data_IF_003010445490
#
_entry.id   IF_003010445490
#
_cell.length_a   1.000
_cell.length_b   1.000
_cell.length_c   1.000
_cell.angle_alpha   90.00
_cell.angle_beta   90.00
_cell.angle_gamma   90.00
#
_symmetry.space_group_name_H-M   'P 1'
#
loop_
_entity.id
_entity.type
_entity.pdbx_description
1 polymer ?
#
# COMPACT_ATOMS: atom_id res chain seq x y z
N UNK A 1 0.92 17.24 5.94
CA UNK A 1 0.41 17.15 4.76
C UNK A 1 0.84 15.87 4.14
N UNK A 2 1.79 16.07 4.04
CA UNK A 2 3.00 14.37 3.25
C UNK A 2 2.83 13.23 3.68
N UNK A 3 2.85 13.56 5.05
CA UNK A 3 3.05 12.59 6.24
C UNK A 3 1.93 12.07 6.40
N UNK A 4 0.76 12.20 6.21
CA UNK A 4 -0.69 12.00 6.20
C UNK A 4 -0.73 10.95 4.83
N UNK A 5 -0.48 11.36 3.39
CA UNK A 5 -0.33 10.67 2.43
C UNK A 5 0.35 9.74 2.68
N UNK A 6 1.66 9.46 2.70
CA UNK A 6 2.39 8.71 2.94
C UNK A 6 2.20 7.43 3.45
N UNK A 7 1.64 7.80 4.94
CA UNK A 7 0.91 6.76 5.91
C UNK A 7 0.00 6.18 5.80
N UNK A 8 -1.23 6.89 4.87
CA UNK A 8 -2.21 6.06 4.09
C UNK A 8 -1.64 5.24 3.04
N UNK A 9 -0.91 5.42 1.98
CA UNK A 9 -0.15 4.74 0.82
C UNK A 9 0.54 3.45 1.66
N UNK A 10 1.02 3.46 2.76
CA UNK A 10 1.73 2.36 3.01
C UNK A 10 0.47 1.92 5.09
N UNK A 11 -0.30 1.86 4.21
CA UNK A 11 -1.47 1.35 5.74
C UNK A 11 -1.53 -0.02 5.97
N UNK A 12 -1.45 -0.40 5.01
CA UNK A 12 -0.93 -1.98 4.82
C UNK A 12 -0.12 -2.57 6.04
N UNK A 13 1.29 -1.97 5.80
CA UNK A 13 2.45 -1.94 6.37
C UNK A 13 2.06 -1.64 8.10
N UNK A 14 1.21 -0.11 8.32
CA UNK A 14 0.78 0.09 9.35
C UNK A 14 -0.18 -1.19 10.47
N UNK A 15 -1.09 -1.71 9.42
CA UNK A 15 -1.90 -2.53 10.49
C UNK A 15 -1.17 -3.69 10.54
N UNK A 16 -0.43 -3.99 9.52
CA UNK A 16 0.89 -5.16 9.74
C UNK A 16 1.28 -5.34 11.13
N UNK A 17 1.96 -4.06 11.47
CA UNK A 17 3.17 -3.85 12.23
C UNK A 17 2.00 -3.61 13.81
N UNK A 18 1.33 -2.37 13.80
CA UNK A 18 0.17 -1.94 14.67
C UNK A 18 -0.98 -2.77 15.12
N UNK A 19 -0.99 -3.99 14.17
CA UNK A 19 -2.38 -4.43 13.85
C UNK A 19 -3.34 -3.41 14.90
N UNK A 20 -4.67 -4.54 15.54
CA UNK A 20 -5.46 -3.73 16.40
C UNK A 20 -5.12 -2.20 16.79
N UNK A 21 -3.93 -1.74 17.68
CA UNK A 21 -3.31 -0.40 17.88
C UNK A 21 -3.29 0.14 16.73
N UNK A 22 -3.61 -0.07 15.15
CA UNK A 22 -3.17 0.89 13.80
C UNK A 22 -4.48 1.27 13.90
N UNK A 23 -5.18 0.95 14.41
CA UNK A 23 -7.50 1.65 14.01
C UNK A 23 -6.91 2.69 15.37
N UNK A 24 -7.15 2.72 16.84
CA UNK A 24 -6.94 4.18 17.70
C UNK A 24 -5.90 5.31 17.31
N UNK A 25 -4.36 4.36 16.69
CA UNK A 25 -3.51 5.57 16.48
C UNK A 25 -3.41 6.08 15.11
N UNK A 26 -4.30 5.69 13.66
CA UNK A 26 -4.65 6.21 12.71
C UNK A 26 -5.52 6.78 12.78
N UNK A 27 -6.74 6.73 13.69
CA UNK A 27 -7.88 7.75 13.91
C UNK A 27 -7.13 8.70 14.83
N UNK A 28 -6.33 8.69 15.33
CA UNK A 28 -6.42 10.09 16.44
C UNK A 28 -5.29 10.83 15.28
N UNK A 29 -4.37 10.35 14.46
CA UNK A 29 -3.69 11.31 13.30
C UNK A 29 -3.93 11.86 12.78
N UNK A 30 -5.27 11.17 11.87
CA UNK A 30 -6.74 11.85 11.35
C UNK A 30 -7.42 12.59 11.83
N UNK A 31 -7.90 12.55 13.36
CA UNK A 31 -8.40 13.76 13.71
C UNK A 31 -7.14 15.18 14.07
N UNK A 32 -5.94 14.45 14.69
CA UNK A 32 -5.75 15.95 14.56
C UNK A 32 -5.01 16.47 13.43
N UNK A 33 -4.79 15.93 12.18
CA UNK A 33 -4.53 16.39 11.13
C UNK A 33 -5.80 17.55 10.82
N UNK A 34 -7.41 16.80 10.52
CA UNK A 34 -8.94 16.94 10.27
C UNK A 34 -8.72 18.82 11.33
N UNK A 35 -8.16 18.42 12.31
CA UNK A 35 -7.99 19.63 13.44
C UNK A 35 -7.42 21.20 13.25
N UNK A 36 -5.96 20.66 12.79
CA UNK A 36 -4.71 21.53 12.52
C UNK A 36 -5.52 22.28 11.56
N UNK A 37 -5.52 21.84 10.21
CA UNK A 37 -6.67 22.62 8.82
C UNK A 37 -7.61 23.36 9.32
N UNK A 38 -8.47 22.98 10.19
CA UNK A 38 -10.06 23.77 10.68
C UNK A 38 -9.22 24.94 11.22
N UNK A 39 -8.13 24.56 12.09
CA UNK A 39 -7.79 25.99 12.85
C UNK A 39 -6.84 27.22 12.10
N UNK A 40 -6.16 26.17 11.23
CA UNK A 40 -5.89 27.32 9.83
C UNK A 40 -6.25 27.94 9.19
N UNK A 41 -7.37 27.59 8.52
CA UNK A 41 -8.90 27.63 8.04
C UNK A 41 -9.18 28.97 9.14
N UNK A 42 -9.20 28.52 10.08
CA UNK A 42 -10.02 30.12 10.88
C UNK A 42 -9.12 30.93 10.96
N UNK A 43 -7.77 30.81 11.05
CA UNK A 43 -6.63 31.97 11.38
C UNK A 43 -6.58 32.11 9.56
N UNK A 44 -6.88 31.75 8.59
CA UNK A 44 -6.78 32.57 7.73
C UNK A 44 -7.77 33.14 6.69
N UNK A 45 -8.68 33.64 7.42
CA UNK A 45 -10.02 34.00 7.23
C UNK A 45 -9.71 35.39 7.76
N UNK A 46 -9.21 35.77 9.10
CA UNK A 46 -9.34 37.43 9.76
C UNK A 46 -8.23 38.38 8.57
N UNK A 47 -7.39 37.58 7.93
CA UNK A 47 -6.54 38.74 7.13
C UNK A 47 -7.53 39.24 5.67
N UNK A 48 -7.38 40.89 5.48
CA UNK A 48 -7.99 41.53 4.49
C UNK A 48 -8.13 40.76 2.89
N UNK A 49 -6.66 40.06 2.58
CA UNK A 49 -6.39 39.60 1.55
C UNK A 49 -7.02 37.74 1.24
N UNK A 50 -7.36 37.26 0.42
CA UNK A 50 -7.77 36.27 0.41
C UNK A 50 -7.09 34.89 -0.25
N UNK A 51 -5.98 35.56 -0.68
CA UNK A 51 -5.02 34.55 -0.97
C UNK A 51 -4.94 33.08 0.05
N UNK A 52 -4.29 33.41 1.26
CA UNK A 52 -3.73 32.70 2.50
C UNK A 52 -5.40 31.96 2.71
N UNK A 53 -6.31 32.19 2.28
CA UNK A 53 -7.33 31.40 2.83
C UNK A 53 -7.41 30.36 1.44
N UNK A 54 -7.45 30.79 0.69
CA UNK A 54 -7.76 29.74 -0.95
C UNK A 54 -6.39 28.71 -0.88
N UNK A 55 -5.12 29.05 -0.64
CA UNK A 55 -3.85 28.23 -0.55
C UNK A 55 -4.37 27.17 0.87
N UNK A 56 -4.39 27.97 1.89
CA UNK A 56 -4.69 27.18 2.87
C UNK A 56 -5.73 26.01 2.28
N UNK A 57 -6.69 26.51 2.04
CA UNK A 57 -8.19 25.39 1.64
C UNK A 57 -7.75 24.35 0.45
N UNK A 58 -7.11 24.89 -0.57
CA UNK A 58 -6.50 24.29 -1.42
C UNK A 58 -5.27 22.74 -0.56
N UNK A 59 -4.57 22.85 0.11
CA UNK A 59 -3.65 22.51 0.50
C UNK A 59 -4.47 21.34 1.76
N UNK A 60 -5.37 21.97 2.52
CA UNK A 60 -6.64 21.42 2.98
C UNK A 60 -7.37 20.18 2.21
N UNK A 61 -7.97 20.42 0.99
CA UNK A 61 -8.34 19.34 0.31
C UNK A 61 -7.56 18.25 -0.43
N UNK A 62 -6.25 18.89 -0.24
CA UNK A 62 -5.00 17.56 -1.20
C UNK A 62 -4.98 16.50 0.53
N UNK A 63 -4.51 17.68 1.35
CA UNK A 63 -3.73 16.95 2.60
C UNK A 63 -4.87 15.87 3.63
N UNK A 64 -6.34 16.08 3.00
CA UNK A 64 -7.29 15.34 3.67
C UNK A 64 -8.11 14.20 2.74
N UNK A 65 -8.44 15.09 1.45
CA UNK A 65 -8.98 14.75 0.31
C UNK A 65 -8.14 13.33 -0.45
N UNK A 66 -6.83 13.33 -0.93
CA UNK A 66 -5.71 12.47 -1.16
C UNK A 66 -5.80 11.09 -0.29
N UNK A 67 -5.78 11.21 0.94
CA UNK A 67 -5.56 10.26 1.64
C UNK A 67 -6.97 9.63 2.08
N UNK A 68 -8.04 10.50 2.39
CA UNK A 68 -9.28 10.10 2.09
C UNK A 68 -9.70 9.25 0.56
N UNK A 69 -9.41 9.02 -0.15
CA UNK A 69 -9.62 8.59 -1.35
C UNK A 69 -8.76 7.01 -1.45
N UNK A 70 -8.29 7.68 -1.18
CA UNK A 70 -6.62 5.78 -0.45
C UNK A 70 -7.59 4.94 0.22
N UNK A 71 -8.09 5.51 1.25
CA UNK A 71 -9.04 4.69 2.12
C UNK A 71 -9.90 4.34 1.76
N UNK A 72 -11.01 4.93 0.88
CA UNK A 72 -12.11 4.52 0.27
C UNK A 72 -12.20 3.87 -0.85
N UNK A 73 -10.89 3.99 -1.32
CA UNK A 73 -10.45 3.21 -3.17
C UNK A 73 -9.36 2.36 -2.89
N UNK A 74 -8.77 1.48 -2.26
CA UNK A 74 -7.54 1.04 -2.05
C UNK A 74 -7.10 0.60 -3.06
N UNK A 75 -7.48 0.13 -4.54
CA UNK A 75 -6.90 -0.31 -5.28
C UNK A 75 -6.23 1.27 -6.27
N UNK A 76 -6.84 2.52 -5.70
CA UNK A 76 -6.26 3.91 -6.34
C UNK A 76 -5.00 3.98 -5.35
N UNK A 77 -4.94 3.75 -4.19
CA UNK A 77 -4.14 3.76 -3.40
C UNK A 77 -2.51 2.74 -3.63
N UNK A 78 -2.98 1.56 -3.72
CA UNK A 78 -2.04 0.48 -4.25
C UNK A 78 -1.28 1.24 -5.96
N UNK A 79 -2.24 1.17 -6.52
CA UNK A 79 -1.61 1.97 -8.01
C UNK A 79 -0.95 2.99 -8.10
N UNK A 80 -1.28 4.26 -6.86
CA UNK A 80 -0.97 4.97 -6.73
C UNK A 80 0.89 4.99 -6.16
N UNK A 81 0.89 4.17 -5.54
CA UNK A 81 1.78 3.75 -4.27
C UNK A 81 3.22 3.27 -5.12
N UNK A 82 2.77 2.18 -6.25
CA UNK A 82 3.21 1.27 -7.23
C UNK A 82 3.96 2.35 -8.05
N UNK A 83 3.20 3.37 -9.29
CA UNK A 83 3.99 3.88 -9.23
C UNK A 83 5.21 5.34 -8.80
N UNK A 84 5.03 5.25 -7.82
CA UNK A 84 5.76 6.39 -6.73
C UNK A 84 7.14 5.90 -6.23
N UNK A 85 6.49 4.17 -6.23
CA UNK A 85 7.87 2.96 -5.60
C UNK A 85 8.44 2.73 -6.94
N UNK A 86 7.84 2.65 -8.09
CA UNK A 86 8.06 1.99 -9.32
C UNK A 86 9.82 1.04 -9.27
N UNK A 87 10.74 2.16 -9.15
CA UNK A 87 12.29 1.80 -8.86
C UNK A 87 12.29 0.69 -8.07
N UNK A 88 11.98 0.80 -6.88
CA UNK A 88 11.95 -0.35 -6.03
C UNK A 88 11.07 -1.85 -6.23
N UNK A 89 10.40 -1.81 -6.90
CA UNK A 89 9.66 -2.93 -7.65
C UNK A 89 10.16 -3.06 -8.61
N UNK A 90 10.88 -2.69 -9.40
CA UNK A 90 11.75 -2.74 -10.26
C UNK A 90 12.84 -3.72 -9.86
N UNK A 91 13.85 -3.27 -8.82
CA UNK A 91 14.77 -3.85 -8.07
C UNK A 91 14.35 -5.12 -7.23
N UNK A 92 13.03 -5.02 -6.78
CA UNK A 92 12.54 -6.82 -6.47
C UNK A 92 12.39 -7.67 -7.79
N UNK A 93 11.87 -7.11 -8.87
CA UNK A 93 11.76 -8.09 -9.86
C UNK A 93 12.90 -8.58 -10.36
N UNK A 94 14.25 -7.68 -10.48
CA UNK A 94 15.43 -8.16 -10.73
C UNK A 94 16.53 -8.99 -9.61
N UNK A 95 15.49 -9.03 -8.42
CA UNK A 95 16.80 -9.90 -7.55
C UNK A 95 16.58 -11.30 -7.62
N UNK A 96 17.55 -11.64 -7.28
CA UNK A 96 18.05 -13.54 -7.37
C UNK A 96 17.48 -13.93 -5.91
N UNK A 97 16.43 -14.58 -5.74
CA UNK A 97 15.74 -14.97 -4.65
C UNK A 97 15.62 -16.83 -4.45
N UNK A 98 16.34 -16.52 -3.39
CA UNK A 98 16.37 -18.00 -2.98
C UNK A 98 15.29 -18.80 -3.00
N UNK A 99 15.38 -20.41 -3.51
CA UNK A 99 14.08 -21.53 -2.91
C UNK A 99 14.02 -20.90 -1.49
N UNK A 100 13.85 -20.56 -0.77
CA UNK A 100 13.15 -20.25 0.66
C UNK A 100 11.89 -21.30 1.19
N UNK A 101 12.06 -22.14 2.14
CA UNK A 101 11.68 -23.09 2.07
C UNK A 101 10.80 -22.43 3.32
N UNK A 102 11.00 -21.01 3.66
CA UNK A 102 10.17 -20.10 4.75
C UNK A 102 8.78 -20.29 4.05
N UNK A 103 7.74 -20.04 4.71
CA UNK A 103 6.85 -19.92 4.44
C UNK A 103 5.79 -18.30 3.92
N UNK A 104 6.74 -17.52 4.57
CA UNK A 104 6.58 -16.06 4.35
C UNK A 104 7.77 -15.49 3.13
N UNK A 105 8.71 -16.48 2.50
CA UNK A 105 9.27 -16.08 2.09
C UNK A 105 10.96 -15.88 2.43
N UNK A 106 11.70 -15.18 1.32
CA UNK A 106 12.95 -14.66 1.66
C UNK A 106 13.49 -13.69 1.93
N UNK A 107 13.96 -13.02 2.55
CA UNK A 107 13.93 -11.14 3.63
C UNK A 107 14.32 -10.53 2.43
N UNK A 108 14.09 -9.26 2.06
CA UNK A 108 14.63 -8.50 0.91
C UNK A 108 15.52 -7.50 1.67
N UNK A 109 16.33 -7.05 0.95
CA UNK A 109 17.28 -6.21 1.29
C UNK A 109 16.91 -5.03 2.22
N UNK A 110 17.78 -4.42 3.33
CA UNK A 110 17.03 -3.42 4.07
C UNK A 110 16.81 -2.44 3.72
N UNK A 111 17.30 -1.67 2.30
CA UNK A 111 16.79 -0.72 1.44
C UNK A 111 15.72 -0.46 0.70
N UNK A 112 15.19 -1.71 0.43
CA UNK A 112 13.83 -2.41 -0.21
C UNK A 112 12.44 -2.83 0.57
N UNK A 113 13.14 -2.85 1.97
CA UNK A 113 12.03 -3.51 2.82
C UNK A 113 10.62 -2.41 2.96
N UNK A 114 10.86 -1.27 2.89
CA UNK A 114 9.29 -0.09 2.65
C UNK A 114 8.49 -0.81 1.27
N UNK A 115 8.77 -1.20 0.67
CA UNK A 115 7.76 -2.09 -0.28
C UNK A 115 7.07 -3.38 -0.02
N UNK A 116 7.66 -3.84 1.43
CA UNK A 116 7.24 -5.28 1.65
C UNK A 116 6.80 -4.86 2.82
N UNK A 117 5.31 -5.63 3.55
CA UNK A 117 4.83 -5.66 4.92
C UNK A 117 5.61 -6.22 5.81
N UNK A 118 6.44 -7.35 5.46
CA UNK A 118 7.58 -8.12 6.50
C UNK A 118 8.43 -8.01 6.32
N UNK A 119 9.13 -6.68 5.03
CA UNK A 119 10.25 -6.76 4.80
C UNK A 119 10.72 -8.79 4.31
N UNK A 120 9.94 -9.23 3.11
CA UNK A 120 9.73 -10.45 2.39
C UNK A 120 9.04 -10.39 1.61
N UNK A 121 9.92 -11.05 0.30
CA UNK A 121 9.20 -11.39 -0.75
C UNK A 121 9.17 -12.94 -1.25
N UNK A 122 8.08 -13.61 -1.36
CA UNK A 122 7.99 -15.08 -1.85
C UNK A 122 7.43 -15.45 -3.43
N UNK A 123 8.15 -16.68 -3.60
CA UNK A 123 7.06 -16.77 -4.92
C UNK A 123 6.39 -17.89 -4.50
N UNK A 124 5.11 -17.42 -4.94
CA UNK A 124 3.63 -17.63 -4.68
C UNK A 124 3.61 -18.46 -6.25
N UNK A 125 2.63 -19.78 -6.08
CA UNK A 125 2.21 -20.56 -7.30
C UNK A 125 0.68 -20.63 -7.24
N UNK A 126 0.18 -21.28 -8.41
CA UNK A 126 -1.20 -21.99 -8.27
C UNK A 126 -1.05 -22.66 -9.22
N UNK A 127 -2.48 -23.45 -9.18
CA UNK A 127 -2.51 -25.12 -10.14
C UNK A 127 -2.46 -24.92 -11.54
N UNK A 128 -1.51 -25.51 -12.01
CA UNK A 128 -1.22 -25.34 -13.42
C UNK A 128 -1.18 -23.60 -14.10
N UNK A 129 -0.90 -22.29 -13.02
CA UNK A 129 -0.51 -21.62 -13.64
C UNK A 129 1.17 -21.07 -13.22
N UNK A 130 1.41 -19.54 -13.79
CA UNK A 130 2.58 -19.23 -13.95
C UNK A 130 3.18 -19.19 -12.45
N UNK A 131 4.16 -19.70 -11.06
CA UNK A 131 4.88 -18.58 -10.50
C UNK A 131 4.74 -17.34 -10.75
N UNK A 132 4.72 -16.56 -9.34
CA UNK A 132 4.59 -15.26 -9.18
C UNK A 132 5.72 -14.69 -7.90
N UNK A 133 6.25 -13.43 -8.29
CA UNK A 133 7.09 -12.83 -7.04
C UNK A 133 6.45 -12.72 -6.12
N UNK A 134 5.38 -12.49 -5.36
CA UNK A 134 4.74 -11.67 -4.56
C UNK A 134 5.04 -11.10 -3.56
N UNK A 135 5.10 -9.59 -3.04
CA UNK A 135 5.93 -8.91 -2.42
C UNK A 135 4.35 -8.45 -1.44
N UNK A 136 4.08 -8.59 -0.38
CA UNK A 136 2.81 -8.82 0.55
C UNK A 136 2.69 -7.04 0.86
N UNK A 137 1.32 -6.31 0.57
CA UNK A 137 1.34 -5.01 0.85
C UNK A 137 0.64 -4.81 2.83
N UNK A 138 0.36 -5.95 2.91
CA UNK A 138 -0.78 -5.68 4.17
C UNK A 138 -1.11 -7.45 4.61
N UNK A 139 -0.71 -8.29 5.72
CA UNK A 139 -0.68 -9.01 6.41
C UNK A 139 -1.88 -9.22 7.41
N UNK A 140 -3.01 -10.46 7.31
CA UNK A 140 -3.72 -10.95 8.46
C UNK A 140 -3.24 -11.07 9.55
N UNK A 141 -3.95 -11.69 10.38
CA UNK A 141 -3.19 -12.44 11.67
C UNK A 141 -5.27 -13.40 11.74
N UNK A 142 -4.52 -15.05 12.30
CA UNK A 142 -3.57 -15.30 12.04
C UNK A 142 -2.42 -15.46 10.66
N UNK A 143 -3.36 -15.66 9.42
CA UNK A 143 -2.31 -15.53 8.05
C UNK A 143 -3.27 -14.68 6.97
N UNK A 144 -3.65 -14.44 6.02
CA UNK A 144 -3.63 -14.15 4.98
C UNK A 144 -2.88 -12.38 4.21
N UNK A 145 -3.03 -12.37 2.87
CA UNK A 145 -2.24 -11.49 2.27
C UNK A 145 -2.72 -10.78 1.49
N UNK A 146 -2.38 -9.50 1.02
CA UNK A 146 -2.97 -8.78 -0.22
C UNK A 146 -1.66 -8.37 -0.59
N UNK A 147 -1.45 -7.48 -1.92
CA UNK A 147 -0.12 -7.36 -2.16
C UNK A 147 -0.12 -7.35 -3.56
N UNK A 148 1.29 -6.87 -4.19
CA UNK A 148 1.76 -6.70 -5.66
C UNK A 148 2.63 -7.99 -5.61
N UNK A 149 2.14 -8.63 -7.23
CA UNK A 149 3.26 -9.71 -7.73
C UNK A 149 3.49 -9.43 -9.01
N UNK A 150 4.52 -9.69 -9.02
CA UNK A 150 5.50 -9.71 -10.52
C UNK A 150 5.23 -11.18 -11.57
N UNK A 151 4.80 -10.94 -12.47
CA UNK A 151 4.81 -12.23 -13.43
C UNK A 151 5.35 -12.04 -14.53
N UNK A 152 6.44 -13.09 -14.73
CA UNK A 152 6.97 -13.56 -16.26
C UNK A 152 5.36 -13.49 -17.56
N UNK A 153 4.70 -14.03 -16.85
CA UNK A 153 3.69 -14.62 -18.33
C UNK A 153 2.41 -14.28 -17.73
N UNK A 154 1.56 -13.93 -18.69
CA UNK A 154 0.21 -13.81 -18.10
C UNK A 154 -0.65 -14.41 -16.58
N UNK A 155 -1.30 -13.72 -15.87
CA UNK A 155 -1.50 -14.56 -14.60
C UNK A 155 -2.73 -15.70 -14.88
N UNK A 156 -2.59 -16.60 -14.86
CA UNK A 156 -3.95 -17.88 -14.90
C UNK A 156 -5.31 -17.51 -14.16
N UNK A 157 -5.87 -18.05 -14.54
CA UNK A 157 -7.62 -17.73 -13.91
C UNK A 157 -7.65 -18.02 -12.20
N UNK A 158 -6.45 -19.38 -11.99
CA UNK A 158 -6.98 -19.92 -10.77
C UNK A 158 -6.15 -19.03 -9.43
N UNK A 159 -6.78 -18.97 -8.74
CA UNK A 159 -6.31 -18.38 -7.44
C UNK A 159 -4.94 -18.91 -6.74
N UNK A 160 -3.88 -17.66 -6.38
CA UNK A 160 -2.76 -17.99 -5.49
C UNK A 160 -3.05 -18.02 -4.09
N UNK A 161 -2.34 -18.79 -3.62
CA UNK A 161 -1.78 -19.08 -2.14
C UNK A 161 -1.39 -17.73 -1.23
N UNK A 162 -2.36 -16.68 -1.07
CA UNK A 162 -1.78 -15.42 -0.08
C UNK A 162 -1.70 -15.38 1.65
N UNK A 163 -1.19 -16.73 1.47
CA UNK A 163 -1.04 -17.18 2.97
C UNK A 163 -2.71 -17.56 3.76
N UNK A 164 -2.87 -18.78 2.93
CA UNK A 164 -4.03 -19.07 3.30
C UNK A 164 -5.08 -18.92 3.01
N UNK A 165 -5.02 -17.67 2.36
CA UNK A 165 -6.34 -17.16 1.87
C UNK A 165 -6.00 -17.14 0.26
N UNK A 166 -7.14 -16.83 -0.73
CA UNK A 166 -7.42 -17.26 -1.73
C UNK A 166 -6.73 -15.67 -2.26
N UNK A 167 -5.91 -15.65 -3.51
CA UNK A 167 -5.76 -13.82 -3.77
C UNK A 167 -5.85 -14.16 -5.21
N UNK A 168 -6.47 -13.35 -5.69
CA UNK A 168 -6.69 -13.06 -7.64
C UNK A 168 -5.63 -11.94 -8.19
N UNK A 169 -5.31 -12.00 -9.23
CA UNK A 169 -4.89 -10.64 -10.02
C UNK A 169 -6.07 -9.66 -9.93
N UNK A 170 -6.26 -8.45 -9.54
CA UNK A 170 -7.49 -7.94 -9.72
C UNK A 170 -7.32 -6.89 -10.62
N UNK A 171 -6.08 -6.27 -10.58
CA UNK A 171 -5.49 -4.89 -11.47
C UNK A 171 -4.45 -5.00 -11.97
N UNK A 172 -4.03 -4.67 -13.29
CA UNK A 172 -2.75 -4.53 -13.82
C UNK A 172 -1.93 -3.51 -13.54
N UNK A 173 -0.75 -3.04 -12.93
CA UNK A 173 -0.23 -1.89 -12.54
C UNK A 173 1.00 -2.07 -13.88
N UNK A 174 1.49 -2.47 -15.02
CA UNK A 174 2.26 -2.99 -15.69
C UNK A 174 3.66 -3.57 -15.63
N UNK A 175 4.42 -3.68 -16.71
CA UNK A 175 5.48 -4.61 -16.67
C UNK A 175 5.55 -5.60 -15.80
N UNK A 176 4.60 -6.89 -16.11
CA UNK A 176 4.75 -7.64 -15.25
C UNK A 176 3.76 -7.80 -13.70
N UNK A 177 3.80 -6.29 -13.50
CA UNK A 177 3.49 -6.62 -12.03
C UNK A 177 1.52 -5.90 -12.22
N UNK A 178 0.73 -6.97 -11.11
CA UNK A 178 -0.47 -6.83 -10.64
C UNK A 178 -0.79 -6.61 -9.61
N UNK A 179 -1.41 -5.96 -8.66
CA UNK A 179 -2.39 -6.27 -7.34
C UNK A 179 -3.26 -7.46 -7.52
N UNK A 180 -2.89 -8.06 -6.19
CA UNK A 180 -3.24 -9.55 -5.81
C UNK A 180 -3.95 -8.91 -4.72
N UNK A 181 -5.64 -8.82 -4.79
CA UNK A 181 -6.81 -8.72 -3.78
C UNK A 181 -7.20 -10.52 -3.18
N UNK A 182 -8.46 -10.16 -2.50
CA UNK A 182 -9.70 -11.13 -2.57
C UNK A 182 -10.16 -11.68 -3.99
N UNK A 183 -10.38 -12.86 -4.28
CA UNK A 183 -10.95 -13.12 -5.05
C UNK A 183 -12.92 -12.95 -5.35
N UNK A 184 -12.80 -12.67 -6.29
CA UNK A 184 -14.29 -12.44 -6.32
C UNK A 184 -15.45 -13.31 -6.98
#
# INVERSE_FOLDING_TARGET
>A
MLTAIVVSLHRGWVMTELWLLALPVLGVGWLTVIALFAIALARARKPAQRWPLVSTAAMAVVGIGAPALFVACPEVGAWTRFWLERPAFSAVAALDIPDDEDYYGSPLPRHLCFVSANCKVVTINTVGGPPARFVPDYLGIPDGAVGYAHFTEAPGHEPYDGFGDPICPTMELGGGWWWLGGCR
#
